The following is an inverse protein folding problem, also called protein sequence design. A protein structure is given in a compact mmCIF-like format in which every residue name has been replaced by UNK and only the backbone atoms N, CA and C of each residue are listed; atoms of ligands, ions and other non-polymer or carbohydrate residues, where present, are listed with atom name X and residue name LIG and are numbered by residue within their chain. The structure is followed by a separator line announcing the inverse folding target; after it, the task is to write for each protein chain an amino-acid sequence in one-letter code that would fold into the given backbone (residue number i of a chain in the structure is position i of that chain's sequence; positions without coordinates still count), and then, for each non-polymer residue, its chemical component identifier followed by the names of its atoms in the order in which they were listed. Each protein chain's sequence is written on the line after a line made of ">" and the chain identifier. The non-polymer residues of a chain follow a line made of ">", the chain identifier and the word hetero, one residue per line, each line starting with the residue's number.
data_IF_338337039044
#
_entry.id   IF_338337039044
#
_cell.length_a   1.000
_cell.length_b   1.000
_cell.length_c   1.000
_cell.angle_alpha   90.00
_cell.angle_beta   90.00
_cell.angle_gamma   90.00
#
_symmetry.space_group_name_H-M   'P 1'
#
loop_
_entity.id
_entity.type
_entity.pdbx_description
1 polymer ?
#
# COMPACT_ATOMS: atom_id res chain seq x y z
N UNK A 1 -21.43 12.66 -30.38
CA UNK A 1 -20.28 13.21 -29.58
C UNK A 1 -19.05 12.73 -29.68
N UNK A 2 -17.88 13.28 -30.58
CA UNK A 2 -16.75 12.82 -30.85
C UNK A 2 -16.56 13.47 -29.45
N UNK A 3 -15.84 12.30 -28.38
CA UNK A 3 -15.02 12.24 -27.51
C UNK A 3 -13.49 12.62 -27.65
N UNK A 4 -13.32 14.30 -27.97
CA UNK A 4 -12.02 14.72 -28.00
C UNK A 4 -10.84 14.23 -27.14
N UNK A 5 -10.17 13.08 -27.98
CA UNK A 5 -9.02 12.74 -27.06
C UNK A 5 -7.62 13.73 -27.54
N UNK A 6 -6.91 14.02 -26.68
CA UNK A 6 -5.49 14.53 -27.20
C UNK A 6 -4.83 13.99 -26.20
N UNK A 7 -3.54 14.00 -26.85
CA UNK A 7 -2.26 13.34 -25.98
C UNK A 7 -1.41 14.52 -24.89
N UNK A 8 -1.32 14.31 -24.09
CA UNK A 8 -0.41 15.57 -23.51
C UNK A 8 1.23 14.86 -22.73
N UNK A 9 1.86 15.27 -23.69
CA UNK A 9 3.53 14.71 -23.35
C UNK A 9 3.82 13.81 -24.06
N UNK A 10 5.52 13.71 -24.04
CA UNK A 10 6.14 12.73 -24.67
C UNK A 10 6.21 11.14 -24.51
N UNK A 11 5.68 10.59 -23.37
CA UNK A 11 6.25 9.40 -22.62
C UNK A 11 5.09 8.96 -22.68
N UNK A 12 4.50 8.26 -22.52
CA UNK A 12 3.44 6.97 -21.85
C UNK A 12 4.12 5.80 -21.11
N UNK A 13 4.25 5.90 -19.73
CA UNK A 13 5.47 5.27 -19.27
C UNK A 13 3.77 3.53 -19.03
N UNK A 14 4.13 2.90 -20.12
CA UNK A 14 3.26 1.46 -19.86
C UNK A 14 4.28 0.26 -20.65
N UNK A 15 4.38 -0.41 -20.23
CA UNK A 15 5.20 -2.01 -20.79
C UNK A 15 4.31 -2.48 -21.46
N UNK A 16 5.26 -3.03 -22.85
CA UNK A 16 4.76 -4.06 -23.87
C UNK A 16 4.20 -5.26 -22.40
N UNK A 17 2.94 -5.90 -23.15
CA UNK A 17 2.04 -6.98 -22.76
C UNK A 17 3.21 -7.81 -22.52
N UNK A 18 3.39 -8.97 -21.39
CA UNK A 18 3.72 -10.22 -21.07
C UNK A 18 2.41 -11.05 -20.63
N UNK A 19 2.85 -12.18 -21.37
CA UNK A 19 2.22 -13.41 -21.43
C UNK A 19 1.40 -14.07 -19.85
N UNK A 20 2.43 -13.55 -19.12
CA UNK A 20 2.05 -13.49 -17.55
C UNK A 20 1.00 -12.56 -16.64
N UNK A 21 0.94 -11.59 -17.77
CA UNK A 21 0.27 -10.63 -17.23
C UNK A 21 -1.60 -10.57 -16.74
N UNK A 22 -1.64 -9.97 -15.44
CA UNK A 22 -3.28 -10.47 -14.73
C UNK A 22 -3.75 -9.02 -14.52
N UNK A 23 -5.10 -8.72 -14.76
CA UNK A 23 -6.34 -7.47 -14.69
C UNK A 23 -6.85 -7.93 -13.52
N UNK A 24 -6.73 -7.27 -12.53
CA UNK A 24 -7.58 -7.34 -11.27
C UNK A 24 -8.33 -5.91 -10.91
N UNK A 25 -9.37 -6.64 -10.22
CA UNK A 25 -10.19 -5.90 -9.78
C UNK A 25 -11.09 -6.48 -8.07
N UNK A 26 -11.93 -5.82 -7.17
CA UNK A 26 -12.25 -6.17 -6.05
C UNK A 26 -13.52 -5.79 -5.64
N UNK A 27 -14.23 -6.35 -5.20
CA UNK A 27 -15.36 -5.85 -4.47
C UNK A 27 -14.99 -5.90 -3.00
N UNK A 28 -15.50 -5.35 -2.38
CA UNK A 28 -16.50 -4.82 -1.07
C UNK A 28 -17.03 -4.00 -0.67
N UNK A 29 -17.54 -3.87 1.13
CA UNK A 29 -18.20 -3.74 1.43
C UNK A 29 -17.97 -3.22 2.93
N UNK A 30 -18.31 -1.86 3.06
CA UNK A 30 -18.23 -1.64 4.49
C UNK A 30 -19.16 -1.73 5.82
N UNK A 31 -19.27 -2.30 6.72
CA UNK A 31 -20.35 -2.37 7.81
C UNK A 31 -20.49 -0.63 8.55
N UNK A 32 -22.04 -0.65 8.33
CA UNK A 32 -22.10 0.85 8.44
C UNK A 32 -22.09 1.05 10.19
N UNK A 33 -21.93 -0.05 10.61
CA UNK A 33 -22.32 0.05 12.46
C UNK A 33 -20.79 -0.41 12.89
N UNK A 34 -20.04 -1.17 12.75
CA UNK A 34 -18.54 -1.40 12.76
C UNK A 34 -17.77 -0.61 12.45
N UNK A 35 -17.56 -0.07 11.49
CA UNK A 35 -16.93 0.26 10.43
C UNK A 35 -15.55 -0.33 10.05
N UNK A 36 -15.66 -1.47 9.99
CA UNK A 36 -15.05 -2.40 9.41
C UNK A 36 -15.21 -2.37 7.63
N UNK A 37 -14.41 -3.00 6.82
CA UNK A 37 -14.47 -3.20 6.07
C UNK A 37 -14.32 -4.81 5.45
N UNK A 38 -14.93 -5.49 4.13
CA UNK A 38 -14.63 -6.86 4.30
C UNK A 38 -14.87 -6.83 2.47
N UNK A 39 -13.85 -7.04 1.90
CA UNK A 39 -13.45 -7.58 0.48
C UNK A 39 -14.12 -8.95 0.29
N UNK A 40 -15.26 -8.58 -0.54
CA UNK A 40 -16.37 -10.06 -0.93
C UNK A 40 -15.96 -10.48 -1.99
N UNK A 41 -15.10 -9.88 -2.55
CA UNK A 41 -14.73 -10.61 -3.87
C UNK A 41 -13.46 -10.36 -4.26
N UNK A 42 -12.43 -10.62 -4.94
CA UNK A 42 -11.12 -10.81 -5.38
C UNK A 42 -11.25 -11.89 -6.64
N UNK A 43 -11.31 -10.70 -8.13
CA UNK A 43 -11.35 -11.14 -9.17
C UNK A 43 -10.53 -11.06 -10.08
N UNK A 44 -9.47 -11.61 -10.68
CA UNK A 44 -9.03 -11.17 -11.77
C UNK A 44 -9.21 -11.82 -13.60
N UNK A 45 -8.82 -11.68 -14.30
CA UNK A 45 -8.39 -11.80 -15.75
C UNK A 45 -7.09 -12.31 -15.92
N UNK A 46 -6.55 -13.17 -16.69
CA UNK A 46 -5.20 -13.47 -17.46
C UNK A 46 -4.83 -14.14 -18.44
N UNK A 47 -4.46 -14.77 -19.64
CA UNK A 47 -4.34 -15.14 -20.26
C UNK A 47 -4.11 -16.50 -20.22
N UNK A 48 -5.13 -17.93 -21.12
CA UNK A 48 -4.84 -19.04 -21.25
C UNK A 48 -2.88 -19.49 -21.64
N UNK A 49 -2.58 -20.57 -21.36
CA UNK A 49 -1.42 -20.56 -21.77
C UNK A 49 -1.44 -21.63 -22.94
N UNK A 50 -2.53 -22.23 -23.44
CA UNK A 50 -2.85 -23.02 -24.40
C UNK A 50 -3.16 -22.23 -25.72
N UNK A 51 -4.36 -21.27 -25.69
CA UNK A 51 -4.99 -20.73 -26.87
C UNK A 51 -4.94 -19.08 -26.71
N UNK A 52 -4.43 -18.70 -25.70
CA UNK A 52 -4.24 -17.24 -25.50
C UNK A 52 -6.00 -15.88 -24.90
N UNK A 53 -6.71 -17.36 -24.98
CA UNK A 53 -7.99 -16.96 -24.64
C UNK A 53 -7.71 -16.31 -22.93
N UNK A 54 -8.94 -15.31 -23.01
CA UNK A 54 -8.64 -14.91 -21.76
C UNK A 54 -9.78 -15.55 -20.91
N UNK A 55 -9.10 -15.42 -19.33
CA UNK A 55 -10.01 -16.73 -18.29
C UNK A 55 -10.06 -15.53 -17.26
N UNK A 56 -10.98 -15.68 -16.41
CA UNK A 56 -11.70 -14.94 -14.91
C UNK A 56 -11.23 -16.23 -14.29
N UNK A 57 -10.86 -15.38 -13.06
CA UNK A 57 -10.82 -16.10 -11.82
C UNK A 57 -11.53 -15.52 -10.70
N UNK A 58 -11.99 -16.19 -10.20
CA UNK A 58 -13.07 -15.20 -8.34
C UNK A 58 -12.65 -16.25 -7.16
N UNK A 59 -12.23 -15.24 -5.98
CA UNK A 59 -12.13 -15.97 -4.93
C UNK A 59 -13.24 -15.36 -4.27
N UNK A 60 -13.99 -15.54 -3.38
CA UNK A 60 -15.19 -15.29 -2.73
C UNK A 60 -15.18 -15.52 -1.11
N UNK A 61 -15.74 -14.29 -0.62
CA UNK A 61 -15.24 -14.41 1.07
C UNK A 61 -16.72 -13.81 1.54
N UNK A 62 -17.13 -14.62 2.32
CA UNK A 62 -18.56 -13.97 3.08
C UNK A 62 -18.29 -13.97 4.81
N UNK A 63 -17.13 -13.76 4.90
CA UNK A 63 -16.54 -13.72 6.52
C UNK A 63 -15.49 -13.23 6.49
N UNK A 64 -14.94 -12.87 7.40
CA UNK A 64 -13.66 -12.20 7.83
C UNK A 64 -12.34 -13.14 7.58
N UNK A 65 -13.13 -14.85 7.93
CA UNK A 65 -12.09 -15.98 8.58
C UNK A 65 -11.79 -16.17 6.84
N UNK A 66 -12.84 -16.08 6.31
CA UNK A 66 -13.10 -16.27 4.42
C UNK A 66 -12.30 -15.45 3.78
N UNK A 67 -12.51 -13.93 4.06
CA UNK A 67 -11.62 -13.29 3.48
C UNK A 67 -9.62 -12.98 3.67
N UNK A 68 -9.70 -13.96 4.84
CA UNK A 68 -8.48 -14.07 5.22
C UNK A 68 -7.60 -15.18 4.18
N UNK A 69 -8.68 -16.04 3.83
CA UNK A 69 -8.21 -17.38 3.09
C UNK A 69 -8.07 -17.12 1.50
N UNK A 70 -9.05 -16.39 1.31
CA UNK A 70 -9.51 -16.05 -0.03
C UNK A 70 -7.87 -15.32 -0.64
N UNK A 71 -7.60 -14.08 0.93
CA UNK A 71 -6.35 -12.97 0.17
C UNK A 71 -5.13 -13.97 -0.01
N UNK A 72 -5.21 -14.95 1.11
CA UNK A 72 -3.85 -15.76 1.01
C UNK A 72 -3.90 -16.79 -0.56
N UNK A 73 -5.07 -17.48 -0.68
CA UNK A 73 -5.18 -18.49 -1.58
C UNK A 73 -4.74 -17.69 -3.35
N UNK A 74 -5.48 -16.03 -2.89
CA UNK A 74 -4.59 -15.25 -4.25
C UNK A 74 -3.30 -14.79 -4.24
N UNK A 75 -3.27 -14.81 -3.31
CA UNK A 75 -1.43 -14.45 -3.43
C UNK A 75 -0.68 -15.36 -3.61
N UNK A 76 -0.97 -16.79 -3.05
CA UNK A 76 0.05 -18.16 -3.90
C UNK A 76 -0.44 -17.83 -4.88
N UNK A 77 -1.46 -17.94 -5.46
CA UNK A 77 -1.79 -18.36 -7.10
C UNK A 77 -0.64 -17.14 -7.82
N UNK A 78 -0.65 -16.12 -7.55
CA UNK A 78 0.50 -14.89 -8.12
C UNK A 78 1.40 -15.40 -8.10
N UNK A 79 2.19 -16.11 -6.68
CA UNK A 79 3.54 -16.34 -6.65
C UNK A 79 3.53 -16.93 -7.63
N UNK A 80 2.74 -18.18 -7.68
CA UNK A 80 2.56 -19.66 -8.53
C UNK A 80 3.02 -19.17 -9.93
N UNK A 81 2.40 -18.38 -10.20
CA UNK A 81 2.31 -17.21 -11.30
C UNK A 81 3.58 -16.79 -11.66
N UNK A 82 4.42 -16.10 -10.71
CA UNK A 82 5.43 -14.97 -10.95
C UNK A 82 6.57 -16.25 -11.27
N UNK A 83 6.72 -17.55 -10.49
CA UNK A 83 7.47 -18.40 -11.00
C UNK A 83 7.93 -18.70 -12.24
N UNK A 84 6.41 -18.58 -13.08
CA UNK A 84 6.08 -19.27 -14.62
C UNK A 84 6.66 -18.00 -15.64
N UNK A 85 6.44 -16.53 -14.85
CA UNK A 85 6.22 -15.52 -15.58
C UNK A 85 6.99 -14.47 -14.45
N UNK A 86 8.04 -15.02 -14.14
CA UNK A 86 8.91 -13.58 -13.24
C UNK A 86 8.90 -12.21 -13.93
N UNK A 87 8.53 -11.70 -15.09
CA UNK A 87 8.04 -10.32 -15.41
C UNK A 87 6.55 -10.00 -15.87
N UNK A 88 6.06 -10.94 -15.02
CA UNK A 88 4.54 -10.19 -14.96
C UNK A 88 4.25 -8.83 -14.48
N UNK A 89 3.09 -8.22 -14.69
CA UNK A 89 2.22 -7.52 -13.94
C UNK A 89 1.08 -7.96 -14.18
N UNK A 90 0.81 -6.93 -12.72
CA UNK A 90 -0.78 -7.19 -11.90
C UNK A 90 -1.40 -5.75 -12.04
N UNK A 91 -2.01 -5.36 -13.20
CA UNK A 91 -3.11 -3.89 -13.19
C UNK A 91 -4.14 -4.28 -13.20
N UNK A 92 -3.92 -2.85 -12.40
CA UNK A 92 -5.69 -2.44 -11.55
C UNK A 92 -5.98 -1.15 -12.41
N UNK A 93 -6.88 -0.59 -12.08
CA UNK A 93 -7.06 1.02 -12.22
C UNK A 93 -7.74 2.23 -10.68
N UNK A 94 -6.89 3.08 -10.42
CA UNK A 94 -7.02 3.52 -9.06
C UNK A 94 -6.15 3.11 -8.24
N UNK A 95 -6.56 3.73 -6.96
CA UNK A 95 -5.95 3.75 -5.50
C UNK A 95 -6.28 2.45 -4.56
N UNK A 96 -7.64 2.06 -4.91
CA UNK A 96 -8.20 1.14 -4.08
C UNK A 96 -7.80 -0.57 -4.10
N UNK A 97 -7.43 -1.37 -4.87
CA UNK A 97 -6.79 -2.01 -4.78
C UNK A 97 -5.29 -2.44 -4.26
N UNK A 98 -4.48 -1.53 -4.53
CA UNK A 98 -3.40 -1.22 -3.97
C UNK A 98 -3.26 -1.34 -1.87
N UNK A 99 -4.49 0.03 -1.81
CA UNK A 99 -5.04 -0.08 -0.64
C UNK A 99 -5.15 -1.09 0.07
N UNK A 100 -6.50 -1.62 -0.65
CA UNK A 100 -6.84 -2.96 0.14
C UNK A 100 -6.10 -4.05 0.55
N UNK A 101 -5.52 -4.46 -1.15
CA UNK A 101 -4.22 -5.48 -0.38
C UNK A 101 -3.45 -5.45 0.76
N UNK A 102 -3.07 -3.98 0.92
CA UNK A 102 -2.13 -3.74 1.63
C UNK A 102 -2.71 -3.96 3.26
N UNK A 103 -4.61 -3.33 3.39
CA UNK A 103 -4.91 -3.20 4.60
C UNK A 103 -5.39 -4.72 4.88
N UNK A 104 -5.58 -5.52 4.21
CA UNK A 104 -5.37 -7.14 3.84
C UNK A 104 -4.56 -8.16 4.88
N UNK A 105 -3.32 -7.45 4.14
CA UNK A 105 -2.12 -8.22 4.54
C UNK A 105 -1.79 -7.64 6.32
N UNK A 106 -1.79 -6.54 6.52
CA UNK A 106 -1.97 -6.06 7.81
C UNK A 106 -2.66 -6.67 9.11
N UNK A 107 -3.97 -6.55 8.21
CA UNK A 107 -5.29 -6.60 9.32
C UNK A 107 -5.17 -8.40 9.66
N UNK A 108 -4.84 -9.46 8.80
CA UNK A 108 -4.44 -10.67 9.07
C UNK A 108 -3.42 -10.94 9.40
N UNK A 109 -2.37 -10.44 9.23
CA UNK A 109 -0.61 -10.48 9.78
C UNK A 109 -0.43 -11.48 8.84
N UNK A 110 -0.69 -11.26 7.51
CA UNK A 110 0.18 -12.53 6.87
C UNK A 110 0.42 -11.51 5.42
N UNK A 111 1.31 -12.64 5.04
CA UNK A 111 1.79 -12.54 3.06
C UNK A 111 2.39 -10.81 3.33
N UNK A 112 2.42 -10.35 4.34
CA UNK A 112 2.97 -9.08 4.47
C UNK A 112 4.55 -8.92 3.81
N UNK A 113 5.34 -9.86 3.71
CA UNK A 113 6.43 -10.10 3.15
C UNK A 113 6.59 -9.56 1.51
N UNK A 114 5.66 -10.60 1.25
CA UNK A 114 5.39 -10.95 -0.26
C UNK A 114 4.60 -9.67 -0.74
N UNK A 115 3.55 -9.13 -0.14
CA UNK A 115 2.87 -7.40 -1.25
C UNK A 115 3.98 -6.44 -0.44
N UNK A 116 4.81 -6.38 0.57
CA UNK A 116 6.24 -5.50 0.66
C UNK A 116 6.88 -5.48 -0.93
N UNK A 117 7.07 -6.41 -0.51
CA UNK A 117 8.32 -6.69 -2.37
C UNK A 117 7.35 -6.87 -3.71
N UNK A 118 6.24 -6.65 -3.62
CA UNK A 118 5.11 -6.66 -4.86
C UNK A 118 4.92 -5.09 -4.90
N UNK A 119 5.12 -3.97 -4.19
CA UNK A 119 4.79 -3.09 -4.10
C UNK A 119 6.24 -2.19 -3.83
N UNK A 120 7.48 -3.08 -4.04
CA UNK A 120 8.49 -2.22 -3.98
C UNK A 120 8.85 -2.74 -5.53
N UNK A 121 8.51 -3.43 -6.08
CA UNK A 121 9.30 -4.12 -7.16
C UNK A 121 8.19 -3.62 -8.18
N UNK A 122 7.18 -2.94 -7.97
CA UNK A 122 6.02 -2.12 -8.96
C UNK A 122 5.77 -3.40 -9.72
N UNK A 123 5.77 -4.36 -9.06
CA UNK A 123 4.15 -5.54 -9.35
C UNK A 123 2.81 -5.13 -9.97
N UNK A 124 2.56 -4.05 -8.92
CA UNK A 124 1.56 -3.61 -9.35
C UNK A 124 1.39 -2.35 -9.57
N UNK A 125 0.32 -2.22 -11.38
CA UNK A 125 0.52 -1.39 -12.41
C UNK A 125 -1.06 -0.96 -12.08
N UNK A 126 -0.96 0.43 -11.73
CA UNK A 126 -2.06 1.32 -11.82
C UNK A 126 -2.48 2.22 -13.40
N UNK A 127 -3.21 1.74 -13.79
CA UNK A 127 -3.53 2.35 -15.30
C UNK A 127 -3.88 3.79 -15.24
N UNK A 128 -4.59 4.11 -14.03
CA UNK A 128 -4.87 5.60 -13.68
C UNK A 128 -4.15 6.83 -13.93
N UNK A 129 -2.93 6.91 -13.53
CA UNK A 129 -1.60 7.95 -13.44
C UNK A 129 -1.46 7.47 -15.26
N UNK A 130 -1.55 6.13 -16.04
CA UNK A 130 -1.10 6.87 -17.59
C UNK A 130 -2.26 7.33 -17.94
N UNK A 131 -3.11 6.64 -18.05
CA UNK A 131 -4.37 7.59 -18.70
C UNK A 131 -4.20 9.15 -18.64
N UNK A 132 -4.33 9.49 -16.84
CA UNK A 132 -4.18 11.07 -16.73
C UNK A 132 -2.93 11.81 -17.38
N UNK A 133 -1.95 10.90 -17.13
CA UNK A 133 -0.73 11.65 -17.54
C UNK A 133 -0.45 11.84 -19.00
N UNK A 134 -1.29 10.91 -19.70
CA UNK A 134 -1.26 10.71 -20.93
C UNK A 134 -2.19 10.66 -22.10
N UNK A 135 -3.31 11.16 -21.88
CA UNK A 135 -4.37 11.74 -22.30
C UNK A 135 -5.10 12.83 -21.86
N UNK A 136 -6.08 13.34 -22.87
CA UNK A 136 -7.25 14.70 -21.88
C UNK A 136 -8.41 13.78 -22.95
N UNK A 137 -9.64 13.76 -22.09
CA UNK A 137 -10.56 12.75 -22.36
C UNK A 137 -11.98 14.36 -22.14
N UNK A 138 -12.13 14.37 -23.10
CA UNK A 138 -13.73 15.19 -22.73
C UNK A 138 -14.63 15.41 -21.79
N UNK A 139 -14.46 14.23 -21.16
CA UNK A 139 -15.44 14.04 -19.82
C UNK A 139 -15.03 14.87 -18.77
N UNK A 140 -16.03 14.92 -17.56
CA UNK A 140 -15.88 15.51 -16.24
C UNK A 140 -14.92 14.61 -15.25
N UNK A 141 -14.33 13.24 -15.31
CA UNK A 141 -13.53 12.25 -14.99
C UNK A 141 -12.95 11.68 -15.76
N UNK A 142 -11.95 10.76 -15.08
CA UNK A 142 -11.35 9.67 -15.16
C UNK A 142 -11.74 8.31 -15.01
N UNK A 143 -12.81 8.10 -14.30
CA UNK A 143 -13.33 7.03 -14.16
C UNK A 143 -13.14 6.19 -15.00
N UNK A 144 -12.91 4.67 -14.73
CA UNK A 144 -12.93 4.06 -15.56
C UNK A 144 -14.42 3.45 -16.46
N UNK A 145 -15.59 3.62 -16.22
CA UNK A 145 -16.65 3.87 -16.76
C UNK A 145 -17.13 4.80 -17.93
N UNK A 146 -15.90 5.76 -17.53
CA UNK A 146 -16.01 7.09 -19.25
C UNK A 146 -15.15 6.83 -19.93
N UNK A 147 -13.86 6.30 -19.24
CA UNK A 147 -12.27 6.01 -20.60
C UNK A 147 -12.82 4.98 -20.90
N UNK A 148 -13.42 3.63 -20.27
CA UNK A 148 -14.02 2.48 -21.44
C UNK A 148 -14.90 2.85 -22.63
N UNK A 149 -15.70 3.86 -22.75
CA UNK A 149 -16.27 4.73 -23.88
C UNK A 149 -15.16 4.67 -25.26
N UNK A 150 -14.16 4.77 -24.95
CA UNK A 150 -13.10 4.59 -26.56
C UNK A 150 -12.38 3.24 -26.49
N UNK A 151 -12.88 2.11 -25.91
CA UNK A 151 -12.54 0.98 -26.00
C UNK A 151 -13.07 -0.16 -26.23
N UNK A 152 -14.40 -0.30 -25.26
CA UNK A 152 -15.08 -0.59 -25.14
C UNK A 152 -16.82 -0.42 -25.96
N UNK A 153 -17.69 -1.43 -26.22
CA UNK A 153 -18.99 -0.77 -26.53
C UNK A 153 -19.59 -0.54 -24.95
N UNK A 154 -20.87 -0.41 -25.08
CA UNK A 154 -21.78 -0.10 -24.33
C UNK A 154 -22.38 -1.30 -23.40
N UNK A 155 -21.73 -1.12 -21.72
CA UNK A 155 -22.73 -2.27 -21.08
C UNK A 155 -23.23 -2.13 -21.00
N UNK A 156 -24.39 -3.91 -21.45
CA UNK A 156 -26.02 -3.95 -20.89
C UNK A 156 -25.86 -4.45 -19.71
N UNK A 157 -25.09 -4.22 -18.18
CA UNK A 157 -25.50 -5.07 -17.34
C UNK A 157 -26.33 -4.10 -16.30
N UNK A 158 -27.07 -5.25 -15.51
CA UNK A 158 -27.75 -4.82 -14.56
C UNK A 158 -27.27 -3.85 -13.22
N UNK A 159 -25.69 -4.60 -12.80
CA UNK A 159 -25.41 -3.29 -11.86
C UNK A 159 -24.21 -2.72 -12.82
N UNK A 160 -24.28 -1.35 -12.43
CA UNK A 160 -23.84 -0.50 -13.39
C UNK A 160 -22.19 0.28 -12.43
N UNK A 161 -22.62 0.43 -11.11
CA UNK A 161 -21.63 0.76 -10.44
C UNK A 161 -21.39 -0.29 -9.28
N UNK A 162 -20.15 0.39 -8.59
CA UNK A 162 -19.42 -0.29 -7.11
C UNK A 162 -21.08 -0.26 -6.13
N UNK A 163 -21.61 0.90 -6.08
CA UNK A 163 -22.74 0.98 -4.94
C UNK A 163 -24.36 -0.05 -5.47
N UNK A 164 -24.02 -0.50 -6.90
CA UNK A 164 -25.13 -1.46 -6.82
C UNK A 164 -24.92 -2.97 -6.55
N UNK A 165 -23.03 -3.30 -6.78
CA UNK A 165 -22.62 -4.73 -5.79
C UNK A 165 -22.76 -4.19 -4.94
N UNK A 166 -22.70 -3.41 -3.83
CA UNK A 166 -22.82 -3.53 -2.41
C UNK A 166 -24.14 -3.54 -2.04
N UNK A 167 -24.95 -3.17 -2.91
CA UNK A 167 -26.58 -3.58 -2.91
C UNK A 167 -27.13 -4.68 -3.09
N UNK A 168 -26.95 -5.51 -4.23
CA UNK A 168 -26.48 -6.73 -4.41
C UNK A 168 -26.03 -7.73 -3.52
N UNK A 169 -25.26 -7.68 -3.06
CA UNK A 169 -24.32 -8.09 -2.01
C UNK A 169 -25.15 -8.60 -0.60
N UNK A 170 -25.97 -7.07 -0.28
CA UNK A 170 -26.75 -6.96 1.11
C UNK A 170 -28.23 -7.69 0.68
N UNK A 171 -28.87 -7.60 -0.66
CA UNK A 171 -29.83 -8.37 -0.88
C UNK A 171 -29.52 -10.01 -0.78
N UNK A 172 -28.53 -10.97 -1.14
CA UNK A 172 -27.80 -11.38 -1.18
C UNK A 172 -27.57 -11.96 0.49
N UNK A 173 -27.18 -11.30 1.16
CA UNK A 173 -26.84 -11.60 2.41
C UNK A 173 -28.34 -11.75 3.54
N UNK A 174 -28.96 -10.91 3.39
CA UNK A 174 -30.80 -10.99 3.83
C UNK A 174 -31.13 -12.44 3.32
N UNK A 175 -31.34 -13.08 1.84
CA UNK A 175 -31.64 -13.89 1.44
C UNK A 175 -31.85 -15.40 2.02
N UNK A 176 -30.72 -15.58 2.54
CA UNK A 176 -30.76 -17.01 2.59
C UNK A 176 -29.98 -17.55 1.34
N UNK A 177 -29.71 -17.23 0.62
CA UNK A 177 -29.54 -17.95 -1.36
C UNK A 177 -28.06 -18.59 -0.85
N UNK A 178 -27.61 -19.58 -1.14
CA UNK A 178 -26.37 -20.31 -1.53
C UNK A 178 -25.21 -19.10 -1.48
N UNK A 179 -24.01 -19.93 -1.17
CA UNK A 179 -23.41 -18.74 -1.17
C UNK A 179 -21.91 -18.30 -2.54
N UNK A 180 -22.38 -19.22 -3.61
CA UNK A 180 -21.46 -19.42 -4.43
C UNK A 180 -22.89 -18.97 -5.87
N UNK A 181 -21.90 -17.85 -6.81
CA UNK A 181 -22.44 -17.87 -7.37
C UNK A 181 -23.77 -18.55 -8.47
N UNK A 182 -24.63 -18.26 -8.98
CA UNK A 182 -24.97 -18.96 -9.98
C UNK A 182 -27.02 -18.78 -10.14
N UNK A 183 -27.40 -20.18 -10.44
CA UNK A 183 -28.93 -19.91 -10.75
C UNK A 183 -29.64 -21.08 -9.54
N UNK A 184 -30.58 -20.19 -9.47
CA UNK A 184 -31.34 -21.89 -7.71
C UNK A 184 -31.80 -22.91 -7.66
N UNK A 185 -31.70 -23.75 -7.54
CA UNK A 185 -31.22 -23.72 -5.78
C UNK A 185 -29.86 -24.32 -6.05
N UNK A 186 -29.10 -24.20 -6.75
CA UNK A 186 -27.77 -24.10 -6.60
C UNK A 186 -26.43 -23.33 -6.68
N UNK A 187 -26.92 -21.99 -7.08
CA UNK A 187 -26.00 -20.84 -6.68
C UNK A 187 -27.04 -19.43 -6.61
N UNK A 188 -26.28 -18.26 -6.41
CA UNK A 188 -27.05 -16.99 -5.91
C UNK A 188 -27.64 -16.58 -7.45
N UNK A 189 -28.27 -15.54 -7.61
CA UNK A 189 -28.29 -15.25 -9.13
C UNK A 189 -27.57 -13.58 -8.34
N UNK A 190 -27.62 -13.09 -7.47
CA UNK A 190 -27.21 -11.70 -6.76
C UNK A 190 -25.82 -11.85 -6.92
N UNK A 191 -25.23 -13.07 -6.32
CA UNK A 191 -24.05 -13.29 -6.53
C UNK A 191 -23.50 -13.56 -7.75
N UNK A 192 -23.72 -14.10 -8.81
CA UNK A 192 -23.74 -14.10 -10.28
C UNK A 192 -23.88 -12.94 -11.07
N UNK A 193 -24.52 -11.39 -10.40
CA UNK A 193 -24.60 -10.35 -10.88
C UNK A 193 -23.22 -9.47 -10.97
N UNK A 194 -22.87 -9.95 -9.43
CA UNK A 194 -21.79 -9.42 -8.55
C UNK A 194 -20.70 -10.14 -9.36
N UNK A 195 -20.19 -11.27 -9.46
CA UNK A 195 -19.50 -11.84 -10.30
C UNK A 195 -18.94 -11.38 -11.90
N UNK A 196 -20.42 -11.34 -12.64
CA UNK A 196 -20.44 -10.46 -14.15
C UNK A 196 -19.99 -9.49 -13.70
N UNK A 197 -20.68 -8.37 -13.36
CA UNK A 197 -19.58 -7.38 -13.14
C UNK A 197 -17.97 -6.76 -13.03
N UNK A 198 -17.69 -7.95 -12.17
CA UNK A 198 -16.43 -7.70 -11.64
C UNK A 198 -15.65 -8.28 -12.55
N UNK A 199 -15.93 -9.40 -13.58
CA UNK A 199 -15.43 -9.90 -14.67
C UNK A 199 -15.22 -8.91 -15.89
N UNK A 200 -16.49 -8.23 -15.66
CA UNK A 200 -16.57 -6.82 -16.96
C UNK A 200 -15.18 -5.74 -16.56
N UNK A 201 -14.97 -5.88 -15.47
CA UNK A 201 -14.16 -4.77 -14.96
C UNK A 201 -12.55 -4.97 -15.14
N UNK A 202 -12.35 -6.41 -14.41
CA UNK A 202 -11.27 -6.95 -14.92
C UNK A 202 -10.96 -6.71 -16.43
N UNK A 203 -12.06 -7.38 -17.34
CA UNK A 203 -11.59 -7.09 -18.66
C UNK A 203 -11.68 -5.81 -19.02
N UNK A 204 -12.66 -4.92 -18.51
CA UNK A 204 -12.05 -3.46 -19.13
C UNK A 204 -10.90 -3.15 -18.57
N UNK A 205 -10.13 -3.40 -18.10
CA UNK A 205 -8.66 -3.40 -17.25
C UNK A 205 -7.99 -3.98 -18.08
N UNK A 206 -8.15 -4.95 -18.89
CA UNK A 206 -7.01 -5.49 -19.86
C UNK A 206 -7.53 -4.47 -21.26
N UNK A 207 -8.75 -4.58 -21.88
CA UNK A 207 -8.80 -3.96 -22.95
C UNK A 207 -8.44 -2.37 -23.00
N UNK A 208 -8.53 -1.52 -21.70
CA UNK A 208 -7.55 -0.49 -21.79
C UNK A 208 -6.02 -0.42 -21.77
N UNK A 209 -5.53 -1.77 -21.05
CA UNK A 209 -3.87 -2.29 -21.31
C UNK A 209 -3.79 -1.85 -22.46
N UNK A 210 -4.35 -2.78 -23.57
CA UNK A 210 -4.36 -3.31 -24.68
C UNK A 210 -4.42 -1.85 -25.86
N UNK A 211 -5.26 -1.31 -25.45
CA UNK A 211 -5.49 0.25 -26.21
C UNK A 211 -4.24 0.66 -26.11
N UNK A 212 -4.11 1.20 -24.77
CA UNK A 212 -3.28 2.31 -24.10
C UNK A 212 -1.57 2.13 -25.16
N UNK A 213 -1.17 0.08 -25.35
CA UNK A 213 -0.53 -0.17 -26.19
C UNK A 213 -0.11 0.46 -27.65
N UNK A 214 -1.50 0.24 -27.95
CA UNK A 214 -1.77 0.26 -29.40
C UNK A 214 -1.57 2.17 -29.85
N UNK A 215 -2.54 3.00 -28.78
CA UNK A 215 -2.19 4.51 -28.65
C UNK A 215 -0.78 4.34 -28.85
N UNK A 216 -0.46 4.03 -28.21
CA UNK A 216 1.57 4.35 -27.98
C UNK A 216 2.62 3.83 -29.15
N UNK A 217 2.09 2.55 -29.38
CA UNK A 217 2.69 1.94 -31.14
C UNK A 217 2.18 3.13 -32.57
N UNK A 218 1.00 3.25 -32.33
CA UNK A 218 -0.04 4.22 -33.29
C UNK A 218 0.94 5.98 -33.35
N UNK A 219 1.22 6.16 -32.11
CA UNK A 219 2.04 7.51 -32.26
C UNK A 219 3.52 7.12 -32.37
N UNK A 220 4.00 6.06 -32.39
CA UNK A 220 5.65 6.30 -32.10
C UNK A 220 6.10 6.43 -31.25
N UNK A 221 5.84 6.60 -29.82
CA UNK A 221 6.06 6.50 -28.71
C UNK A 221 7.25 5.38 -28.37
N UNK A 222 8.09 5.84 -27.73
CA UNK A 222 9.03 4.64 -27.26
C UNK A 222 8.15 4.01 -25.69
N UNK A 223 8.96 3.15 -25.59
CA UNK A 223 8.83 1.55 -24.26
C UNK A 223 9.69 2.15 -23.29
N UNK A 224 8.93 3.09 -22.25
CA UNK A 224 9.51 3.24 -20.61
C UNK A 224 9.17 2.19 -20.06
N UNK A 225 10.57 1.60 -19.81
CA UNK A 225 10.33 0.86 -18.59
C UNK A 225 9.80 1.24 -16.80
N UNK A 226 8.73 0.55 -16.34
CA UNK A 226 8.75 0.97 -14.87
C UNK A 226 9.63 0.45 -14.26
N UNK A 227 10.36 1.87 -13.74
CA UNK A 227 11.56 1.85 -12.60
C UNK A 227 10.55 1.02 -11.75
N UNK A 228 11.59 0.07 -11.08
CA UNK A 228 11.40 -0.19 -9.22
C UNK A 228 11.45 0.66 -8.40
N UNK A 229 10.52 1.01 -7.38
CA UNK A 229 11.03 1.90 -7.03
C UNK A 229 11.78 2.16 -5.76
N UNK A 230 12.59 1.13 -5.75
CA UNK A 230 13.79 0.66 -4.85
C UNK A 230 14.95 -0.57 -5.75
N UNK A 231 16.32 -0.47 -5.72
CA UNK A 231 17.04 -1.58 -6.32
C UNK A 231 16.53 -2.66 -5.89
N UNK A 232 17.01 -3.79 -6.87
CA UNK A 232 16.84 -5.20 -6.83
C UNK A 232 17.33 -5.58 -4.98
N UNK A 233 18.49 -5.48 -5.27
CA UNK A 233 19.45 -6.12 -4.06
C UNK A 233 18.58 -5.67 -2.63
N UNK A 234 17.73 -4.98 -2.32
CA UNK A 234 16.32 -4.61 -1.28
C UNK A 234 15.51 -5.40 -0.88
N UNK A 235 15.26 -6.41 -2.18
CA UNK A 235 13.80 -7.10 -2.50
C UNK A 235 14.37 -8.33 -1.59
N UNK A 236 13.20 -9.05 -0.61
CA UNK A 236 13.13 -9.96 -0.19
C UNK A 236 14.23 -10.46 1.35
N UNK A 237 14.99 -9.00 1.43
CA UNK A 237 15.67 -9.27 2.71
C UNK A 237 14.77 -9.00 3.98
N UNK A 238 15.00 -10.12 4.42
CA UNK A 238 14.63 -10.63 6.04
C UNK A 238 15.25 -9.57 7.03
N UNK A 239 14.29 -9.26 8.14
CA UNK A 239 14.60 -8.26 9.07
C UNK A 239 15.67 -9.22 9.93
N UNK A 240 16.15 -9.15 11.26
CA UNK A 240 16.84 -10.14 12.19
C UNK A 240 15.60 -10.24 13.04
N UNK A 241 14.49 -9.39 13.26
CA UNK A 241 13.24 -9.55 13.70
C UNK A 241 12.41 -10.62 13.07
N UNK A 242 12.05 -9.92 11.91
CA UNK A 242 11.63 -11.26 11.41
C UNK A 242 11.91 -12.31 10.84
N UNK A 243 13.59 -12.86 11.25
CA UNK A 243 14.16 -14.05 11.26
C UNK A 243 13.78 -14.82 12.59
N UNK A 244 13.67 -14.10 13.40
CA UNK A 244 13.51 -14.94 14.47
C UNK A 244 11.77 -14.81 15.02
N UNK A 245 11.56 -14.12 14.54
CA UNK A 245 10.04 -14.21 14.62
C UNK A 245 9.41 -15.88 13.91
N UNK A 246 10.17 -16.03 12.65
CA UNK A 246 10.17 -17.27 11.58
C UNK A 246 10.11 -18.75 12.40
N UNK A 247 11.72 -18.23 13.26
CA UNK A 247 12.52 -19.45 14.05
C UNK A 247 11.14 -20.01 15.02
N UNK A 248 10.74 -19.22 15.67
CA UNK A 248 9.17 -19.28 16.90
C UNK A 248 7.92 -20.02 15.95
N UNK A 249 8.05 -19.86 14.80
CA UNK A 249 6.40 -19.78 14.22
C UNK A 249 7.06 -21.44 13.53
N UNK A 250 8.12 -21.57 13.24
CA UNK A 250 8.43 -23.02 12.87
C UNK A 250 8.63 -24.01 13.72
N UNK A 251 9.03 -23.60 15.12
CA UNK A 251 9.00 -25.01 16.06
C UNK A 251 7.66 -24.66 16.91
N UNK A 252 6.68 -24.36 16.39
CA UNK A 252 5.29 -24.56 16.58
C UNK A 252 4.74 -25.71 15.62
N UNK A 253 3.31 -26.37 16.29
CA UNK A 253 2.67 -27.42 15.59
C UNK A 253 1.99 -26.49 14.40
N UNK A 254 1.92 -27.29 13.20
CA UNK A 254 1.37 -26.79 12.02
C UNK A 254 -0.34 -25.83 12.10
N UNK A 255 -1.13 -27.14 12.99
CA UNK A 255 -2.71 -26.34 13.89
C UNK A 255 -2.47 -24.80 14.47
N UNK A 256 -1.11 -24.46 15.31
CA UNK A 256 -0.87 -23.16 15.88
C UNK A 256 -0.78 -22.13 14.61
N UNK A 257 -0.01 -22.59 13.38
CA UNK A 257 0.73 -21.41 12.71
C UNK A 257 -0.47 -20.61 11.52
N UNK A 258 -1.64 -21.40 11.69
CA UNK A 258 -2.84 -20.39 11.55
C UNK A 258 -3.91 -20.08 12.14
N UNK A 259 -3.58 -19.96 13.22
CA UNK A 259 -4.31 -19.12 14.24
C UNK A 259 -3.97 -17.94 14.61
N UNK A 260 -5.61 -17.03 14.07
CA UNK A 260 -5.18 -15.39 14.04
C UNK A 260 -5.41 -15.01 15.31
N UNK A 261 -5.23 -13.52 15.49
CA UNK A 261 -5.69 -12.73 16.75
C UNK A 261 -6.94 -13.31 18.00
N UNK A 262 -8.04 -13.36 16.58
CA UNK A 262 -9.14 -13.89 17.46
C UNK A 262 -9.09 -15.14 17.80
N UNK A 263 -8.47 -16.39 17.17
CA UNK A 263 -8.24 -17.68 17.64
C UNK A 263 -7.71 -17.82 18.87
N UNK A 264 -6.47 -16.91 19.55
CA UNK A 264 -6.16 -17.05 20.35
C UNK A 264 -7.03 -16.34 21.46
N UNK A 265 -8.50 -16.05 21.58
CA UNK A 265 -9.02 -15.93 22.46
C UNK A 265 -10.12 -17.20 22.64
N UNK A 266 -9.84 -18.00 21.86
CA UNK A 266 -11.13 -19.05 21.83
C UNK A 266 -10.43 -19.99 23.16
N UNK A 267 -10.56 -20.26 24.03
CA UNK A 267 -10.17 -21.44 25.08
C UNK A 267 -10.32 -22.79 24.72
N UNK A 268 -11.41 -22.95 23.79
CA UNK A 268 -11.58 -24.36 23.49
C UNK A 268 -10.42 -24.85 22.28
N UNK A 269 -9.48 -24.13 21.67
CA UNK A 269 -8.43 -24.34 20.85
C UNK A 269 -7.41 -24.56 22.20
N UNK A 270 -6.63 -25.94 21.95
CA UNK A 270 -5.68 -26.75 22.91
C UNK A 270 -3.97 -25.96 22.58
N UNK A 271 -4.08 -24.40 22.75
CA UNK A 271 -2.86 -23.93 22.37
C UNK A 271 -2.34 -23.78 23.94
N UNK A 272 -2.84 -23.76 24.95
CA UNK A 272 -2.22 -23.95 26.17
C UNK A 272 -0.75 -24.83 26.74
N UNK A 273 -0.76 -26.01 25.99
CA UNK A 273 0.15 -27.16 25.61
C UNK A 273 1.67 -26.39 25.90
N UNK A 274 2.45 -26.85 26.96
CA UNK A 274 4.33 -26.22 27.05
C UNK A 274 4.97 -26.73 25.83
N UNK A 275 5.44 -25.83 25.30
CA UNK A 275 6.32 -25.85 24.13
C UNK A 275 7.96 -26.79 24.61
N UNK A 276 8.88 -26.78 23.50
CA UNK A 276 10.23 -27.09 24.14
C UNK A 276 10.77 -25.41 25.20
N UNK A 277 10.65 -24.70 24.76
CA UNK A 277 11.11 -23.29 25.31
C UNK A 277 10.02 -22.78 27.05
N UNK A 278 9.37 -24.07 27.52
CA UNK A 278 9.34 -23.75 28.64
C UNK A 278 7.45 -22.78 28.56
N UNK A 279 7.33 -22.37 27.55
CA UNK A 279 6.15 -21.31 27.95
C UNK A 279 4.91 -22.25 26.32
N UNK A 280 3.84 -21.91 26.74
CA UNK A 280 2.73 -22.37 26.52
C UNK A 280 2.92 -21.97 24.53
N UNK A 281 2.36 -22.53 23.55
CA UNK A 281 2.21 -22.12 22.51
C UNK A 281 1.87 -21.46 21.96
N UNK A 282 0.63 -20.57 22.87
CA UNK A 282 0.03 -19.35 22.89
C UNK A 282 1.19 -18.36 22.90
N UNK A 283 1.76 -17.97 24.08
CA UNK A 283 2.47 -17.36 24.66
C UNK A 283 3.95 -17.36 23.69
N UNK A 284 4.20 -18.65 22.87
CA UNK A 284 5.42 -18.37 21.95
C UNK A 284 4.91 -17.85 20.20
N UNK A 285 3.24 -17.86 20.10
CA UNK A 285 2.60 -17.77 18.79
C UNK A 285 2.54 -15.99 19.19
N UNK A 286 1.98 -15.73 20.58
CA UNK A 286 1.90 -14.09 20.62
C UNK A 286 3.49 -13.38 20.73
N UNK A 287 4.35 -13.80 21.22
CA UNK A 287 6.13 -13.66 20.90
C UNK A 287 6.50 -13.19 19.55
N UNK A 288 5.82 -14.59 18.86
CA UNK A 288 6.72 -14.14 17.15
C UNK A 288 5.85 -13.12 16.59
N UNK A 289 4.39 -12.72 16.86
CA UNK A 289 4.01 -11.97 16.74
C UNK A 289 4.01 -10.61 16.96
N UNK A 290 4.77 -10.47 17.56
CA UNK A 290 5.05 -8.96 18.47
C UNK A 290 6.52 -8.69 18.06
N UNK A 291 7.57 -9.40 17.59
CA UNK A 291 8.78 -9.15 17.11
C UNK A 291 8.91 -8.18 16.48
N UNK A 292 8.11 -8.67 15.27
CA UNK A 292 7.64 -7.75 14.32
C UNK A 292 7.04 -6.56 14.17
N UNK A 293 6.31 -6.34 15.50
CA UNK A 293 5.36 -5.19 15.50
C UNK A 293 5.74 -4.35 15.39
N UNK A 294 6.31 -3.51 15.55
CA UNK A 294 6.90 -1.99 14.97
C UNK A 294 7.27 -1.90 13.91
N UNK A 295 8.03 -2.64 12.70
CA UNK A 295 8.56 -3.21 12.10
C UNK A 295 6.88 -2.95 10.81
N UNK A 296 6.12 -3.98 11.41
CA UNK A 296 4.60 -3.84 10.29
C UNK A 296 4.41 -2.38 10.81
N UNK A 297 4.13 -1.11 11.79
CA UNK A 297 3.20 -0.64 11.80
C UNK A 297 4.53 1.01 11.16
N UNK A 298 5.52 0.66 10.94
CA UNK A 298 6.51 1.12 9.86
C UNK A 298 6.30 1.27 9.05
N UNK A 299 5.76 -0.32 8.30
CA UNK A 299 5.56 -0.35 6.99
C UNK A 299 4.24 0.44 6.38
N UNK A 300 3.51 0.55 7.27
CA UNK A 300 2.12 1.76 6.93
C UNK A 300 2.57 2.83 6.24
N UNK A 301 3.18 3.60 7.20
CA UNK A 301 3.94 4.81 7.22
C UNK A 301 4.49 5.30 6.27
N UNK A 302 5.51 4.37 5.82
CA UNK A 302 6.78 4.29 4.23
C UNK A 302 5.37 4.10 3.17
N UNK A 303 4.69 3.06 3.05
CA UNK A 303 3.48 2.62 2.38
C UNK A 303 3.19 4.16 1.94
N UNK A 304 2.52 4.46 2.99
CA UNK A 304 1.56 6.31 2.39
C UNK A 304 2.39 6.81 2.20
N UNK A 305 3.67 7.26 2.51
CA UNK A 305 4.84 7.83 1.76
C UNK A 305 5.21 7.45 0.07
N UNK A 306 4.90 6.39 -0.28
CA UNK A 306 5.38 6.28 -1.07
C UNK A 306 4.04 6.25 -2.31
N UNK A 307 3.00 6.30 -1.79
CA UNK A 307 1.67 6.27 -2.51
C UNK A 307 1.98 8.09 -2.85
N UNK A 308 2.01 8.90 -2.06
CA UNK A 308 1.87 10.26 -2.01
C UNK A 308 2.95 10.53 -3.10
N UNK A 309 4.06 10.09 -3.22
CA UNK A 309 5.22 9.90 -4.35
C UNK A 309 5.32 9.82 -5.39
N UNK A 310 3.88 8.52 -5.44
CA UNK A 310 3.62 8.24 -6.83
C UNK A 310 2.11 9.12 -7.18
N UNK A 311 1.40 9.85 -6.29
CA UNK A 311 0.54 10.51 -6.60
C UNK A 311 1.19 11.78 -6.84
N UNK A 312 2.05 12.58 -6.51
CA UNK A 312 2.79 13.83 -6.64
C UNK A 312 3.36 13.62 -8.28
N UNK A 313 3.31 12.24 -9.02
CA UNK A 313 4.65 12.66 -9.71
C UNK A 313 3.20 12.74 -11.42
N UNK A 314 1.79 12.41 -10.97
CA UNK A 314 1.16 12.04 -12.44
C UNK A 314 -0.50 13.40 -11.72
N UNK A 315 -0.42 13.55 -10.68
CA UNK A 315 -1.81 14.40 -10.37
C UNK A 315 -1.82 14.95 -8.71
N UNK A 316 -0.81 15.80 -8.78
CA UNK A 316 -0.79 16.41 -7.37
C UNK A 316 -2.03 17.75 -6.67
N UNK A 317 -2.58 17.67 -7.58
CA UNK A 317 -4.13 18.67 -7.03
C UNK A 317 -4.62 17.67 -6.20
N UNK A 318 -4.73 15.98 -6.22
CA UNK A 318 -5.33 14.92 -5.38
C UNK A 318 -4.82 14.95 -3.72
N UNK A 319 -3.65 15.71 -3.71
CA UNK A 319 -2.54 15.55 -2.40
C UNK A 319 -3.04 17.08 -1.35
N UNK A 320 -4.30 18.24 -2.21
CA UNK A 320 -4.27 19.36 -1.69
C UNK A 320 -5.22 18.87 -0.59
N UNK A 321 -5.89 17.83 -0.32
CA UNK A 321 -6.68 17.44 0.83
C UNK A 321 -6.04 16.38 1.77
N UNK A 322 -4.75 16.16 1.60
CA UNK A 322 -3.70 15.26 2.36
C UNK A 322 -3.38 16.11 3.45
N UNK A 323 -3.16 15.97 4.79
CA UNK A 323 -3.00 16.94 5.99
C UNK A 323 -1.56 16.90 6.50
N UNK A 324 -0.80 15.77 5.61
CA UNK A 324 0.93 15.72 5.44
C UNK A 324 1.56 15.76 4.71
N UNK A 325 0.35 17.05 3.50
CA UNK A 325 1.37 17.11 2.15
C UNK A 325 1.62 18.71 1.79
N UNK A 326 2.29 19.27 1.34
CA UNK A 326 2.13 20.79 1.27
C UNK A 326 2.39 20.66 -0.35
N UNK A 327 1.09 21.02 -1.23
CA UNK A 327 0.83 21.36 -2.76
C UNK A 327 1.19 22.50 -2.97
N UNK A 328 1.74 23.00 -4.53
CA UNK A 328 1.96 24.23 -4.71
C UNK A 328 2.81 24.91 -4.24
N UNK A 329 3.74 24.48 -3.25
CA UNK A 329 4.80 25.24 -2.58
C UNK A 329 5.91 25.97 -3.90
N UNK A 330 5.93 27.49 -3.60
CA UNK A 330 7.03 28.16 -4.46
C UNK A 330 8.04 28.42 -3.32
N UNK A 331 9.32 28.62 -4.00
CA UNK A 331 10.28 29.28 -3.52
C UNK A 331 10.37 30.91 -3.29
N UNK A 332 10.48 31.15 -2.22
CA UNK A 332 10.41 32.88 -2.27
C UNK A 332 11.73 33.32 -1.53
N UNK A 333 12.60 32.80 -0.91
CA UNK A 333 13.68 33.38 -0.49
C UNK A 333 14.95 32.67 0.06
N UNK A 334 15.98 32.93 0.46
CA UNK A 334 17.26 31.92 1.19
C UNK A 334 17.80 33.17 1.96
N UNK A 335 17.90 32.48 2.96
CA UNK A 335 18.87 33.59 4.05
C UNK A 335 19.89 32.37 4.78
N UNK A 336 21.36 32.79 4.71
CA UNK A 336 22.35 32.27 5.41
C UNK A 336 22.67 32.66 6.54
N UNK A 337 22.46 31.63 8.25
CA UNK A 337 22.67 31.97 9.38
C UNK A 337 23.88 31.27 10.05
N UNK A 338 24.62 31.75 10.72
CA UNK A 338 25.94 31.59 11.24
C UNK A 338 25.91 31.65 12.60
N UNK A 339 25.90 30.22 13.63
CA UNK A 339 26.16 30.59 14.32
C UNK A 339 27.97 29.94 14.75
N UNK A 340 28.77 30.26 16.05
CA UNK A 340 29.74 30.26 16.27
C UNK A 340 30.85 28.72 16.02
N UNK A 341 30.07 27.71 15.89
CA UNK A 341 30.40 26.35 15.10
C UNK A 341 29.80 25.84 14.30
N UNK A 342 28.83 26.23 13.75
CA UNK A 342 27.38 25.90 13.09
C UNK A 342 26.94 26.73 12.08
N UNK A 343 26.67 27.08 10.35
CA UNK A 343 26.05 27.65 9.62
C UNK A 343 24.77 26.50 9.31
N UNK A 344 23.78 27.24 9.10
CA UNK A 344 22.97 26.65 7.60
C UNK A 344 22.57 27.77 6.58
N UNK A 345 21.85 27.15 5.58
CA UNK A 345 21.13 27.85 4.71
C UNK A 345 19.58 27.44 5.24
N UNK A 346 18.79 28.97 5.09
CA UNK A 346 17.33 28.56 5.49
C UNK A 346 16.33 28.76 4.12
N UNK A 347 15.81 28.30 3.96
CA UNK A 347 14.69 28.74 2.57
C UNK A 347 13.57 28.40 2.64
N UNK A 348 12.54 29.68 2.46
CA UNK A 348 11.60 29.87 2.42
C UNK A 348 10.43 29.54 1.36
N UNK A 349 9.87 28.96 1.15
CA UNK A 349 8.84 28.77 0.38
C UNK A 349 7.17 28.85 0.62
N UNK A 350 6.59 29.78 0.01
CA UNK A 350 5.38 29.81 0.23
C UNK A 350 4.58 29.13 -0.61
N UNK A 351 2.82 28.35 0.18
CA UNK A 351 1.87 27.55 -0.38
C UNK A 351 0.75 27.69 0.26
N UNK A 352 -0.17 27.63 -0.73
CA UNK A 352 -1.91 28.20 -0.35
C UNK A 352 -2.27 27.88 1.17
N UNK A 353 -2.59 29.19 2.21
CA UNK A 353 -2.68 28.51 3.36
C UNK A 353 -3.85 28.00 3.89
N UNK A 354 -4.77 28.34 2.91
CA UNK A 354 -6.24 26.75 2.86
C UNK A 354 -5.94 25.56 2.76
N UNK A 355 -5.14 25.19 2.44
CA UNK A 355 -4.64 23.74 2.80
C UNK A 355 -4.63 23.08 4.45
N UNK A 356 -5.58 22.38 5.20
CA UNK A 356 -5.87 21.54 6.24
C UNK A 356 -4.21 20.78 6.54
N UNK A 357 -3.12 21.36 7.27
CA UNK A 357 -2.13 21.17 7.58
C UNK A 357 -2.26 20.46 8.89
N UNK A 358 -1.77 18.86 9.11
CA UNK A 358 -1.29 18.67 10.33
C UNK A 358 0.41 18.33 10.40
N UNK A 359 1.07 19.07 10.21
CA UNK A 359 2.79 19.28 9.52
C UNK A 359 2.97 20.31 11.20
N UNK A 360 3.61 19.53 12.10
CA UNK A 360 4.17 20.20 13.25
C UNK A 360 5.68 20.13 13.41
N UNK A 361 6.58 21.15 13.36
CA UNK A 361 7.56 21.12 13.87
C UNK A 361 7.61 21.49 15.95
N UNK A 362 8.41 20.26 16.13
CA UNK A 362 8.33 20.80 17.38
C UNK A 362 9.85 21.83 17.75
N UNK A 363 8.82 22.68 18.66
CA UNK A 363 10.02 23.77 19.08
C UNK A 363 11.05 23.59 20.37
N UNK A 364 10.71 22.10 20.53
CA UNK A 364 12.40 22.11 21.60
C UNK A 364 12.87 20.78 21.13
N UNK A 365 12.83 20.82 19.53
CA UNK A 365 13.92 19.72 19.18
C UNK A 365 13.49 18.54 19.56
N UNK A 366 12.54 17.95 19.81
CA UNK A 366 12.43 16.74 20.39
C UNK A 366 11.89 15.68 18.99
N UNK A 367 11.28 16.38 18.28
CA UNK A 367 10.98 15.56 17.05
C UNK A 367 11.23 16.19 16.18
N UNK A 368 11.97 15.74 14.92
CA UNK A 368 12.54 16.35 13.65
C UNK A 368 11.59 16.26 12.28
N UNK A 369 11.11 17.78 11.79
CA UNK A 369 9.93 16.69 10.67
C UNK A 369 10.83 17.17 9.60
N UNK A 370 11.23 16.28 8.42
CA UNK A 370 11.91 16.01 7.47
C UNK A 370 10.92 16.01 6.42
N UNK A 371 11.11 16.78 5.24
CA UNK A 371 9.87 17.00 4.41
C UNK A 371 10.64 16.42 2.71
N UNK A 372 9.96 15.92 1.74
CA UNK A 372 10.50 15.49 0.49
C UNK A 372 10.18 16.42 -0.05
N UNK A 373 10.77 17.36 -1.53
CA UNK A 373 10.27 17.66 -2.34
C UNK A 373 9.86 16.85 -3.59
N UNK A 374 9.22 16.18 -3.99
CA UNK A 374 8.55 15.16 -4.92
C UNK A 374 9.11 15.46 -6.05
N UNK A 375 9.27 16.25 -6.85
CA UNK A 375 10.28 16.22 -7.89
C UNK A 375 11.09 16.07 -8.23
N UNK A 376 12.03 16.47 -7.27
CA UNK A 376 13.95 16.43 -7.09
C UNK A 376 14.40 15.16 -6.01
N UNK A 377 13.44 14.68 -5.37
CA UNK A 377 13.94 13.53 -4.12
C UNK A 377 14.84 14.10 -2.82
N UNK A 378 14.73 15.49 -2.77
CA UNK A 378 15.82 16.07 -1.94
C UNK A 378 14.53 16.03 -0.81
N UNK A 379 15.46 15.39 0.44
CA UNK A 379 14.78 15.53 1.72
C UNK A 379 15.60 16.60 3.01
N UNK A 380 14.78 17.31 2.79
CA UNK A 380 15.48 18.57 3.73
C UNK A 380 14.68 18.93 5.06
N UNK A 381 15.35 18.98 6.31
CA UNK A 381 14.55 19.31 7.51
C UNK A 381 13.63 20.90 7.59
N UNK A 382 12.28 20.73 8.29
CA UNK A 382 11.41 21.67 8.29
C UNK A 382 11.46 22.53 9.68
N UNK A 383 12.10 23.97 9.80
CA UNK A 383 12.11 24.09 10.98
C UNK A 383 11.26 24.84 11.16
N UNK A 384 10.01 24.90 10.99
CA UNK A 384 9.15 25.85 10.88
C UNK A 384 7.92 25.53 9.85
N UNK A 385 7.00 25.47 10.03
CA UNK A 385 5.48 25.66 9.30
C UNK A 385 4.34 26.55 9.70
N UNK A 386 4.10 27.52 9.44
CA UNK A 386 3.03 28.76 9.30
C UNK A 386 1.78 28.51 8.62
N UNK A 387 0.84 27.72 8.68
CA UNK A 387 -0.24 27.42 8.25
C UNK A 387 -1.00 28.54 7.80
N UNK A 388 -0.97 29.66 9.10
CA UNK A 388 -1.58 30.46 8.74
C UNK A 388 -1.32 31.91 7.72
N UNK A 389 0.42 31.69 7.63
CA UNK A 389 0.69 32.60 6.42
C UNK A 389 0.63 31.88 5.61
N UNK A 390 0.61 30.31 5.23
CA UNK A 390 1.19 29.43 4.05
C UNK A 390 2.62 29.87 3.58
N UNK A 391 3.38 29.41 4.88
CA UNK A 391 4.70 29.91 4.62
C UNK A 391 5.35 28.45 5.64
N UNK A 392 6.60 27.75 4.83
CA UNK A 392 7.40 26.83 4.87
C UNK A 392 8.71 27.14 4.70
N UNK A 393 9.65 26.99 6.41
CA UNK A 393 10.89 27.03 6.30
C UNK A 393 11.74 26.47 6.34
N UNK A 394 12.48 25.42 5.53
CA UNK A 394 13.51 24.45 5.20
C UNK A 394 14.72 25.20 5.66
N UNK A 395 15.69 23.73 6.35
CA UNK A 395 17.01 24.13 6.94
C UNK A 395 18.07 23.23 6.14
N UNK A 396 19.05 23.83 5.45
CA UNK A 396 20.23 23.25 4.91
C UNK A 396 21.32 23.42 5.87
N UNK A 397 22.18 22.23 6.74
CA UNK A 397 23.57 22.41 7.30
C UNK A 397 24.42 22.60 6.62
N UNK A 398 25.73 23.94 7.02
CA UNK A 398 27.00 23.47 5.79
C UNK A 398 27.55 22.33 6.07
N UNK A 399 27.42 22.10 6.57
CA UNK A 399 28.31 20.48 7.19
C UNK A 399 28.00 19.68 5.79
N UNK A 400 26.50 19.53 5.15
CA UNK A 400 26.31 18.75 3.40
C UNK A 400 26.53 19.83 2.59
N UNK A 401 27.62 20.39 2.36
CA UNK A 401 28.09 21.09 1.17
C UNK A 401 28.10 20.68 -0.28
N UNK A 402 28.18 19.42 -0.15
CA UNK A 402 28.08 18.84 -1.52
C UNK A 402 26.71 19.39 -2.29
N UNK A 403 25.95 19.80 -2.13
CA UNK A 403 24.29 20.80 -3.01
C UNK A 403 24.19 21.67 -3.10
N UNK A 404 25.44 22.72 -2.83
CA UNK A 404 24.79 23.95 -2.66
C UNK A 404 25.67 24.41 -4.05
N UNK A 405 24.92 25.36 -4.56
CA UNK A 405 24.61 26.05 -5.68
C UNK A 405 25.86 27.32 -5.39
N UNK A 406 26.84 28.07 -5.93
CA UNK A 406 27.38 29.72 -5.54
C UNK A 406 26.85 30.59 -5.35
N UNK A 407 25.52 30.92 -5.75
CA UNK A 407 24.47 31.69 -5.25
C UNK A 407 23.59 31.36 -3.99
N UNK A 408 24.38 30.32 -3.24
CA UNK A 408 23.31 30.41 -2.14
C UNK A 408 21.75 29.10 -2.23
N UNK A 409 21.83 29.19 -3.71
CA UNK A 409 20.61 28.12 -3.98
C UNK A 409 20.81 27.01 -3.81
N UNK A 410 20.21 25.90 -2.64
CA UNK A 410 20.57 24.66 -2.89
C UNK A 410 19.76 23.73 -3.92
N UNK A 411 20.64 23.21 -4.94
CA UNK A 411 20.39 22.21 -5.73
C UNK A 411 19.20 21.37 -5.16
N UNK A 412 18.31 21.11 -6.24
CA UNK A 412 17.08 19.95 -5.69
C UNK A 412 16.07 20.89 -5.44
N UNK A 413 16.06 22.58 -4.82
CA UNK A 413 14.75 22.91 -4.76
C UNK A 413 13.99 23.73 -5.94
N UNK A 414 13.39 23.46 -6.50
CA UNK A 414 12.27 24.07 -7.94
C UNK A 414 12.03 25.58 -7.59
N UNK A 415 12.74 26.38 -8.52
CA UNK A 415 11.93 27.25 -8.57
C UNK A 415 10.18 27.85 -8.77
N UNK A 416 9.67 26.78 -9.69
CA UNK A 416 8.24 26.43 -9.79
C UNK A 416 7.59 25.73 -8.73
N UNK A 417 5.91 26.00 -8.89
CA UNK A 417 5.65 24.90 -7.49
C UNK A 417 5.79 23.70 -7.55
N UNK A 418 5.97 23.08 -6.33
CA UNK A 418 6.21 21.79 -5.90
C UNK A 418 5.52 21.41 -4.65
N UNK A 419 5.48 19.49 -4.52
CA UNK A 419 4.78 19.28 -3.63
C UNK A 419 6.30 19.01 -2.26
N UNK A 420 5.76 19.08 -1.40
CA UNK A 420 6.36 18.75 -0.34
C UNK A 420 5.58 17.80 0.57
N UNK A 421 6.59 16.73 0.62
CA UNK A 421 5.85 15.14 1.37
C UNK A 421 6.31 15.00 2.48
N UNK A 422 5.99 14.92 3.56
CA UNK A 422 6.37 13.92 5.02
C UNK A 422 6.86 13.04 4.81
N UNK A 423 8.44 12.97 5.20
CA UNK A 423 8.79 11.95 5.40
C UNK A 423 8.83 11.35 6.73
N UNK A 424 8.66 9.62 6.90
CA UNK A 424 8.49 8.81 8.10
C UNK A 424 9.26 8.91 8.83
N UNK A 425 9.34 9.37 10.02
CA UNK A 425 10.01 9.23 10.87
C UNK A 425 10.00 8.00 12.19
N UNK A 426 11.56 7.26 11.87
CA UNK A 426 11.23 5.78 12.75
C UNK A 426 11.74 6.25 14.27
N UNK A 427 10.45 6.77 14.65
CA UNK A 427 10.79 6.89 16.22
C UNK A 427 10.99 5.42 16.91
N UNK A 428 10.81 4.60 16.10
CA UNK A 428 10.35 2.99 16.73
C UNK A 428 12.24 2.56 16.67
N UNK A 429 12.85 3.06 15.90
CA UNK A 429 13.85 2.18 15.55
C UNK A 429 15.38 1.88 16.54
N UNK A 430 15.11 3.38 17.88
CA UNK A 430 15.79 2.20 18.72
C UNK A 430 15.51 1.22 19.83
N UNK A 431 14.06 0.91 19.83
CA UNK A 431 13.23 0.21 20.62
C UNK A 431 13.63 -1.13 19.74
N UNK A 432 13.50 -1.12 18.20
CA UNK A 432 13.98 -2.31 17.53
C UNK A 432 14.77 -2.77 17.80
N UNK A 433 16.03 -1.74 17.70
CA UNK A 433 17.75 -2.05 17.79
C UNK A 433 17.71 -2.50 18.90
N UNK A 434 16.92 -2.01 20.47
CA UNK A 434 17.44 -3.28 21.54
C UNK A 434 16.49 -4.17 21.70
N UNK A 435 15.23 -4.21 21.07
CA UNK A 435 14.23 -5.27 21.29
C UNK A 435 14.90 -6.81 20.25
N UNK A 436 15.58 -5.95 19.29
CA UNK A 436 16.53 -7.87 18.66
C UNK A 436 17.13 -7.93 18.88
N UNK A 437 18.59 -6.86 19.96
CA UNK A 437 19.71 -7.74 20.58
C UNK A 437 18.90 -8.55 21.84
N UNK A 438 18.37 -8.48 22.68
CA UNK A 438 17.37 -9.15 23.55
C UNK A 438 16.74 -10.16 22.83
N UNK A 439 15.46 -9.84 22.27
CA UNK A 439 15.30 -11.30 21.21
C UNK A 439 16.20 -12.44 21.19
N UNK A 440 17.34 -11.97 20.41
CA UNK A 440 18.33 -13.05 19.66
C UNK A 440 19.02 -13.44 20.47
N UNK A 441 18.93 -12.71 22.09
CA UNK A 441 19.99 -13.47 23.55
C UNK A 441 18.52 -14.41 24.42
N UNK A 442 17.34 -14.21 23.93
CA UNK A 442 16.40 -15.32 24.28
C UNK A 442 16.20 -16.73 23.57
N UNK A 443 16.04 -16.31 22.05
CA UNK A 443 15.67 -16.99 21.38
C UNK A 443 16.89 -18.24 20.65
N UNK A 444 18.05 -17.20 20.63
CA UNK A 444 19.55 -18.17 20.20
C UNK A 444 20.41 -18.31 21.21
N UNK A 445 20.26 -17.71 22.25
CA UNK A 445 21.25 -17.33 23.57
C UNK A 445 20.85 -18.80 24.83
N UNK A 446 21.62 -18.56 25.85
CA UNK A 446 21.12 -19.52 26.78
C UNK A 446 20.45 -18.61 28.23
N UNK A 447 20.17 -17.25 27.26
CA UNK A 447 19.21 -16.24 28.72
C UNK A 447 17.67 -16.44 28.59
N UNK A 448 17.10 -16.79 29.99
CA UNK A 448 15.84 -16.99 29.86
C UNK A 448 14.71 -15.65 29.97
N UNK A 449 13.83 -15.49 29.32
CA UNK A 449 13.20 -14.49 28.87
C UNK A 449 12.72 -13.72 30.48
N UNK A 450 12.48 -12.75 31.06
CA UNK A 450 12.35 -11.99 31.75
C UNK A 450 10.92 -12.47 32.41
N UNK A 451 10.62 -12.13 33.46
CA UNK A 451 9.77 -13.22 34.49
C UNK A 451 8.77 -12.26 34.04
N UNK A 452 8.88 -11.42 34.52
CA UNK A 452 7.42 -10.01 33.86
C UNK A 452 6.92 -10.40 32.22
N UNK A 453 7.68 -10.30 31.35
CA UNK A 453 7.35 -10.79 29.85
C UNK A 453 6.58 -11.62 29.84
N UNK A 454 7.52 -13.03 30.25
CA UNK A 454 6.49 -14.18 30.48
C UNK A 454 5.07 -14.26 31.23
N UNK A 455 5.33 -13.97 32.24
CA UNK A 455 3.70 -14.24 32.77
C UNK A 455 2.70 -13.13 31.66
N UNK A 456 3.12 -12.15 31.14
CA UNK A 456 2.32 -10.84 30.56
C UNK A 456 2.20 -12.18 29.16
N UNK A 457 2.51 -12.63 28.18
CA UNK A 457 2.62 -13.58 27.29
C UNK A 457 2.10 -14.87 27.54
N UNK A 458 2.16 -15.23 29.06
CA UNK A 458 0.91 -16.62 29.46
C UNK A 458 -0.50 -15.71 29.77
N UNK A 459 -0.68 -14.52 29.64
CA UNK A 459 -1.65 -13.86 30.10
C UNK A 459 -2.41 -14.48 31.60
N UNK A 460 -1.00 -14.88 32.48
CA UNK A 460 -1.37 -14.62 33.83
C UNK A 460 -0.76 -12.72 34.58
N UNK A 461 -1.43 -12.77 35.91
CA UNK A 461 -1.40 -11.81 36.57
C UNK A 461 -0.24 -11.58 37.04
N UNK A 462 0.24 -9.89 36.48
CA UNK A 462 1.84 -9.96 37.36
C UNK A 462 1.73 -9.30 38.65
N UNK A 463 2.71 -10.59 39.34
CA UNK A 463 2.83 -10.11 40.78
C UNK A 463 3.34 -8.62 41.03
N UNK A 464 2.83 -7.96 41.17
CA UNK A 464 3.19 -6.19 41.23
C UNK A 464 3.70 -4.98 40.62
N UNK A 465 2.29 -5.00 39.92
CA UNK A 465 1.92 -4.15 38.84
C UNK A 465 0.73 -3.60 39.77
N UNK A 466 0.04 -4.25 40.75
CA UNK A 466 -0.80 -3.32 41.39
C UNK A 466 -0.70 -3.18 43.36
N UNK A 467 0.25 -2.90 43.25
CA UNK A 467 0.87 -1.99 44.33
C UNK A 467 1.06 -0.19 43.98
#
# INVERSE_FOLDING_TARGET
>A
YEIGVGLVGSEMCIRARNQGDIWFDLEGVQDPVLGTQLEYLIGLCYQNESDTSTVYKAWWAHSPSEEKKAFEDWVEWVENRLKRYPNLKIYHYGSYEKSAIRRLAQQYSTKETIIDNWLRSSLLVDLLPVVTGSIVLGEDSYSIKKVEKLYMDHRDADVKTAGDSVVAYRKWSDSGEPKNPGILPKGSPQLQIIEDYNREDCESTQLLHEWLLNLRKNKGLPEQPLEPLLKEENIGIITPLEYLSHKLLDELPEKCKTLNSLDLRDDSIKINQKGSRGMTWRAQLLLAHLLPFHLREAKVLWWTYFDRKEIASYNSDELLEDSEVIEGAVWEKSESRQSVRTGADFHSLKFNPDQNLKLYSSQDGASRLTLEIASTGLKIDAVEVDSDRGQVTLKYPWKKKEKRIDDGFLDGIPKEPCTLIKVPSDIAKPLRDRLEIQADSWINGNKKLPNAIHQLLECQSVKGLIE
#
